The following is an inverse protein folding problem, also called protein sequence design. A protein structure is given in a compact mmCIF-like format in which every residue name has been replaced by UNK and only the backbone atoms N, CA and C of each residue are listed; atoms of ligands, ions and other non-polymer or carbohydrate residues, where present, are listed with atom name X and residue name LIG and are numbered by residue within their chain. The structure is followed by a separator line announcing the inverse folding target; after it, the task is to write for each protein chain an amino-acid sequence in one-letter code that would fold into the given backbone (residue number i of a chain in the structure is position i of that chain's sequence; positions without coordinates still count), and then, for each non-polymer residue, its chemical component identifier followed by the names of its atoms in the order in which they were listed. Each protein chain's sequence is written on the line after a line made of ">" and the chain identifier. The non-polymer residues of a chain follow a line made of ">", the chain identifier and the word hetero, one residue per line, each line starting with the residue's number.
data_IF_380100717709
#
_entry.id   IF_380100717709
#
_cell.length_a   1.000
_cell.length_b   1.000
_cell.length_c   1.000
_cell.angle_alpha   90.00
_cell.angle_beta   90.00
_cell.angle_gamma   90.00
#
_symmetry.space_group_name_H-M   'P 1'
#
loop_
_entity.id
_entity.type
_entity.pdbx_description
1 polymer ?
#
# COMPACT_ATOMS: atom_id res chain seq x y z
N UNK A 1 56.09 -13.75 -14.09
CA UNK A 1 54.91 -14.50 -15.13
C UNK A 1 53.84 -14.08 -14.90
N UNK A 2 53.42 -12.13 -14.76
CA UNK A 2 52.10 -12.07 -14.12
C UNK A 2 50.90 -12.11 -15.75
N UNK A 3 50.14 -13.51 -15.37
CA UNK A 3 49.52 -13.83 -16.66
C UNK A 3 48.02 -12.69 -16.23
N UNK A 4 47.94 -11.59 -16.58
CA UNK A 4 46.96 -10.77 -17.59
C UNK A 4 45.30 -10.86 -17.38
N UNK A 5 44.87 -10.67 -16.11
CA UNK A 5 43.72 -10.43 -16.14
C UNK A 5 42.70 -9.37 -16.59
N UNK A 6 43.54 -8.90 -17.38
CA UNK A 6 42.14 -7.13 -18.28
C UNK A 6 41.49 -8.16 -19.53
N UNK A 7 41.92 -9.40 -20.13
CA UNK A 7 41.66 -9.69 -21.93
C UNK A 7 39.98 -9.93 -21.55
N UNK A 8 39.63 -10.32 -19.90
CA UNK A 8 38.65 -10.21 -20.51
C UNK A 8 37.05 -9.39 -19.58
N UNK A 9 37.80 -8.32 -19.25
CA UNK A 9 36.54 -6.99 -19.10
C UNK A 9 36.96 -5.83 -20.80
N UNK A 10 37.97 -6.05 -21.26
CA UNK A 10 37.86 -5.53 -22.47
C UNK A 10 36.70 -5.96 -24.02
N UNK A 11 36.60 -7.01 -23.72
CA UNK A 11 35.09 -8.13 -24.72
C UNK A 11 34.14 -7.54 -24.64
N UNK A 12 34.11 -7.28 -23.02
CA UNK A 12 32.52 -6.79 -22.54
C UNK A 12 32.02 -5.74 -22.80
N UNK A 13 33.25 -4.79 -22.93
CA UNK A 13 33.05 -3.22 -23.51
C UNK A 13 32.65 -3.34 -24.40
N UNK A 14 33.43 -3.83 -25.63
CA UNK A 14 33.38 -3.81 -26.88
C UNK A 14 32.07 -4.41 -27.67
N UNK A 15 31.11 -5.40 -26.73
CA UNK A 15 30.08 -5.47 -27.01
C UNK A 15 29.24 -4.85 -26.53
N UNK A 16 29.46 -3.62 -25.63
CA UNK A 16 29.01 -2.85 -24.99
C UNK A 16 28.67 -1.52 -25.86
N UNK A 17 29.65 -0.71 -26.53
CA UNK A 17 30.04 0.12 -27.03
C UNK A 17 29.34 -0.12 -28.82
N UNK A 18 29.29 -0.91 -29.45
CA UNK A 18 29.17 -1.05 -30.83
C UNK A 18 27.79 -1.37 -31.52
N UNK A 19 26.76 -1.56 -30.27
CA UNK A 19 25.16 -1.18 -30.51
C UNK A 19 24.70 -0.22 -29.89
N UNK A 20 24.96 0.97 -30.26
CA UNK A 20 23.91 2.04 -29.80
C UNK A 20 22.63 1.20 -29.22
N UNK A 21 22.76 0.94 -27.65
CA UNK A 21 21.04 -0.23 -27.55
C UNK A 21 20.23 0.41 -28.22
N UNK A 22 19.48 -0.58 -28.47
CA UNK A 22 17.74 -0.21 -28.74
C UNK A 22 17.09 -0.08 -28.12
N UNK A 23 17.37 -0.38 -26.60
CA UNK A 23 16.66 -0.96 -25.17
C UNK A 23 16.76 0.46 -24.42
N UNK A 24 16.15 1.43 -24.25
CA UNK A 24 16.22 3.18 -23.21
C UNK A 24 16.18 2.49 -22.06
N UNK A 25 17.37 2.35 -21.22
CA UNK A 25 17.29 2.29 -19.84
C UNK A 25 16.27 3.28 -19.11
N UNK A 26 15.41 3.29 -18.66
CA UNK A 26 14.47 3.88 -17.74
C UNK A 26 15.27 4.26 -16.36
N UNK A 27 15.05 5.65 -15.93
CA UNK A 27 15.72 6.02 -15.00
C UNK A 27 14.51 7.14 -14.37
N UNK A 28 14.82 7.71 -13.33
CA UNK A 28 13.95 8.74 -12.37
C UNK A 28 14.01 10.03 -13.48
N UNK A 29 15.01 10.04 -13.83
CA UNK A 29 15.43 11.25 -14.99
C UNK A 29 13.88 11.70 -16.03
N UNK A 30 14.16 10.49 -17.05
CA UNK A 30 13.68 10.01 -18.28
C UNK A 30 12.34 9.83 -18.30
N UNK A 31 11.47 9.41 -17.30
CA UNK A 31 10.53 8.32 -16.93
C UNK A 31 9.22 9.27 -17.14
N UNK A 32 9.31 10.50 -17.13
CA UNK A 32 8.34 11.18 -17.70
C UNK A 32 7.96 11.44 -19.69
N UNK A 33 9.09 10.80 -20.04
CA UNK A 33 9.07 10.80 -21.37
C UNK A 33 8.58 9.04 -22.11
N UNK A 34 7.82 8.29 -20.89
CA UNK A 34 7.66 6.86 -21.16
C UNK A 34 6.34 7.39 -21.67
N UNK A 35 5.49 8.68 -21.19
CA UNK A 35 3.77 8.43 -21.61
C UNK A 35 3.64 9.31 -22.46
N UNK A 36 4.67 9.60 -23.21
CA UNK A 36 5.06 10.66 -24.37
C UNK A 36 5.04 9.51 -25.56
N UNK A 37 3.93 9.55 -26.31
CA UNK A 37 3.75 8.20 -27.62
C UNK A 37 3.39 6.95 -27.28
N UNK A 38 4.40 5.74 -28.02
CA UNK A 38 3.66 4.66 -27.84
C UNK A 38 5.08 4.20 -27.07
N UNK A 39 5.31 3.28 -25.63
CA UNK A 39 6.45 2.48 -24.87
C UNK A 39 5.61 1.08 -24.85
N UNK A 40 6.86 0.42 -25.03
CA UNK A 40 6.89 -0.81 -24.05
C UNK A 40 7.89 -1.01 -23.42
N UNK A 41 7.75 -1.05 -21.86
CA UNK A 41 8.46 -0.90 -20.92
C UNK A 41 8.72 -2.35 -19.70
N UNK A 42 9.73 -2.82 -19.87
CA UNK A 42 10.21 -4.34 -19.25
C UNK A 42 10.79 -3.77 -17.87
N UNK A 43 10.67 -4.10 -16.61
CA UNK A 43 10.54 -4.03 -15.63
C UNK A 43 11.11 -5.23 -15.11
N UNK A 44 12.94 -5.06 -14.61
CA UNK A 44 13.61 -6.51 -14.53
C UNK A 44 14.44 -6.10 -13.22
N UNK A 45 14.82 -7.27 -12.92
CA UNK A 45 16.24 -7.09 -11.81
C UNK A 45 17.14 -8.55 -12.36
N UNK A 46 18.49 -7.77 -12.04
CA UNK A 46 19.16 -8.92 -12.20
C UNK A 46 19.78 -9.95 -11.78
N UNK A 47 19.12 -10.52 -10.35
CA UNK A 47 19.09 -11.61 -9.91
C UNK A 47 17.74 -12.67 -9.97
N UNK A 48 16.89 -12.28 -10.94
CA UNK A 48 16.21 -13.30 -11.36
C UNK A 48 15.97 -13.75 -12.70
N UNK A 49 16.16 -15.08 -12.52
CA UNK A 49 16.61 -15.96 -14.04
C UNK A 49 15.64 -15.54 -14.84
N UNK A 50 14.31 -15.83 -14.52
CA UNK A 50 13.22 -15.67 -15.79
C UNK A 50 13.45 -14.60 -16.32
N UNK A 51 14.17 -13.43 -15.82
CA UNK A 51 14.50 -12.14 -16.30
C UNK A 51 15.77 -12.15 -17.56
N UNK A 52 16.57 -13.01 -16.96
CA UNK A 52 17.55 -13.10 -17.62
C UNK A 52 17.26 -14.06 -18.95
N UNK A 53 16.58 -14.94 -19.14
CA UNK A 53 16.32 -15.51 -20.09
C UNK A 53 15.12 -14.69 -21.22
N UNK A 54 14.65 -14.02 -20.55
CA UNK A 54 13.75 -12.49 -21.54
C UNK A 54 14.55 -11.57 -22.39
N UNK A 55 15.97 -11.50 -21.39
CA UNK A 55 16.54 -10.18 -21.77
C UNK A 55 17.18 -9.95 -23.54
N UNK A 56 17.76 -11.24 -24.02
CA UNK A 56 18.08 -11.59 -25.43
C UNK A 56 17.06 -11.31 -26.15
N UNK A 57 15.84 -11.70 -25.75
CA UNK A 57 14.14 -11.79 -26.84
C UNK A 57 14.20 -10.38 -26.70
N UNK A 58 14.10 -9.58 -25.60
CA UNK A 58 13.95 -7.97 -25.41
C UNK A 58 14.75 -7.27 -26.27
N UNK A 59 15.75 -7.48 -26.50
CA UNK A 59 16.85 -6.60 -27.09
C UNK A 59 16.89 -6.55 -28.50
N UNK A 60 16.63 -7.83 -28.86
CA UNK A 60 16.37 -8.52 -30.24
C UNK A 60 15.22 -7.88 -30.76
N UNK A 61 13.71 -7.60 -29.91
CA UNK A 61 12.71 -6.90 -30.54
C UNK A 61 12.88 -5.61 -30.55
N UNK A 62 13.83 -4.70 -29.79
CA UNK A 62 13.89 -3.48 -29.00
C UNK A 62 14.57 -3.03 -31.14
N UNK A 63 15.62 -3.97 -31.36
CA UNK A 63 16.74 -3.70 -32.60
C UNK A 63 15.95 -4.08 -33.63
N UNK A 64 15.12 -5.07 -33.75
CA UNK A 64 14.31 -4.94 -35.01
C UNK A 64 13.22 -4.46 -35.54
N UNK A 65 12.51 -4.08 -34.27
CA UNK A 65 10.72 -3.22 -34.52
C UNK A 65 10.77 -2.18 -33.84
N UNK A 66 11.75 -1.51 -33.21
CA UNK A 66 11.60 -0.09 -32.78
C UNK A 66 11.50 1.33 -33.80
N UNK A 67 12.12 0.92 -35.31
CA UNK A 67 11.80 1.92 -35.74
C UNK A 67 10.46 1.49 -36.89
N UNK A 68 10.70 0.08 -36.97
CA UNK A 68 9.50 -0.16 -38.02
C UNK A 68 7.88 0.24 -37.42
N UNK A 69 7.74 0.03 -36.32
CA UNK A 69 6.43 -0.48 -35.72
C UNK A 69 6.19 1.20 -35.31
N UNK A 70 7.47 2.26 -34.97
CA UNK A 70 7.46 3.58 -34.51
C UNK A 70 7.05 3.47 -32.79
N UNK A 71 7.82 2.50 -32.18
CA UNK A 71 7.28 1.87 -30.87
C UNK A 71 8.50 2.52 -30.35
N UNK A 72 8.72 3.33 -29.11
CA UNK A 72 10.02 2.95 -27.78
C UNK A 72 9.46 1.78 -26.95
N UNK A 73 10.80 1.22 -27.08
CA UNK A 73 11.42 -0.23 -25.93
C UNK A 73 12.23 0.41 -24.69
N UNK A 74 11.65 0.23 -23.41
CA UNK A 74 12.48 -0.07 -23.04
C UNK A 74 12.73 -0.77 -21.44
N UNK A 75 13.08 -0.41 -20.64
CA UNK A 75 13.75 -1.48 -19.27
C UNK A 75 14.21 -0.70 -18.58
N UNK A 76 13.77 -0.86 -17.03
CA UNK A 76 13.70 -0.54 -15.36
C UNK A 76 14.23 -1.50 -14.72
N UNK A 77 15.49 -1.39 -14.23
CA UNK A 77 16.21 -2.03 -13.03
C UNK A 77 15.37 -1.46 -11.75
N UNK A 78 14.44 -2.46 -11.27
CA UNK A 78 13.81 -2.21 -9.99
C UNK A 78 14.96 -2.13 -8.65
N UNK A 79 16.23 -2.65 -8.68
CA UNK A 79 17.07 -2.36 -7.87
C UNK A 79 17.58 -1.26 -7.61
N UNK A 80 17.91 -0.37 -8.83
CA UNK A 80 18.01 0.73 -9.02
C UNK A 80 17.08 2.11 -8.89
N UNK A 81 16.17 1.59 -9.48
CA UNK A 81 15.10 2.71 -9.84
C UNK A 81 13.63 1.92 -9.14
N UNK A 82 13.80 2.43 -7.23
CA UNK A 82 12.56 1.56 -6.40
C UNK A 82 11.71 2.52 -6.10
N UNK A 83 11.64 4.05 -6.83
CA UNK A 83 10.97 5.38 -7.10
C UNK A 83 9.69 4.26 -8.53
N UNK A 84 10.09 4.05 -9.58
CA UNK A 84 9.37 3.50 -10.85
C UNK A 84 8.98 2.08 -10.35
N UNK A 85 9.33 1.25 -9.84
CA UNK A 85 8.93 0.07 -9.30
C UNK A 85 7.54 0.53 -8.25
N UNK A 86 7.47 1.68 -7.34
CA UNK A 86 6.93 1.55 -6.63
C UNK A 86 5.95 2.27 -7.27
N UNK A 87 6.07 3.25 -7.98
CA UNK A 87 5.10 4.20 -8.73
C UNK A 87 3.93 2.93 -9.96
N UNK A 88 4.77 2.23 -10.55
CA UNK A 88 4.11 1.04 -11.31
C UNK A 88 3.54 -0.01 -10.73
N UNK A 89 3.64 0.06 -9.25
CA UNK A 89 3.14 -0.86 -8.68
C UNK A 89 3.47 -2.61 -8.43
N UNK A 90 5.09 -2.80 -9.07
CA UNK A 90 5.44 -4.02 -9.55
C UNK A 90 5.77 -4.92 -8.49
N UNK A 91 5.10 -5.63 -8.29
CA UNK A 91 5.20 -6.90 -7.41
C UNK A 91 6.04 -7.88 -8.03
N UNK A 92 5.87 -8.59 -9.34
CA UNK A 92 6.23 -9.81 -9.80
C UNK A 92 7.28 -9.10 -10.95
N UNK A 93 8.41 -10.10 -11.41
CA UNK A 93 9.28 -9.97 -12.39
C UNK A 93 9.15 -11.51 -13.33
N UNK A 94 9.10 -11.01 -14.29
CA UNK A 94 9.43 -10.05 -15.32
C UNK A 94 7.71 -9.49 -15.56
N UNK A 95 7.72 -7.95 -15.37
CA UNK A 95 6.69 -7.59 -15.61
C UNK A 95 6.46 -6.22 -16.61
N UNK A 96 5.53 -6.35 -17.97
CA UNK A 96 5.95 -5.49 -18.94
C UNK A 96 4.38 -4.75 -18.95
N UNK A 97 4.81 -3.41 -19.39
CA UNK A 97 3.88 -2.57 -19.31
C UNK A 97 3.79 -1.98 -21.07
N UNK A 98 2.62 -1.56 -21.57
CA UNK A 98 2.19 -1.17 -23.05
C UNK A 98 1.52 0.70 -22.17
N UNK A 99 2.67 1.37 -22.73
CA UNK A 99 2.25 2.51 -22.14
C UNK A 99 1.71 3.51 -23.72
N UNK A 100 0.73 3.70 -23.98
CA UNK A 100 0.27 5.05 -25.06
C UNK A 100 -0.45 6.11 -24.63
N UNK A 101 0.34 7.20 -25.22
CA UNK A 101 -0.26 8.32 -24.73
C UNK A 101 -0.65 8.42 -23.15
N UNK A 102 0.41 8.19 -22.22
CA UNK A 102 0.01 8.31 -20.69
C UNK A 102 -1.03 7.40 -20.35
N UNK A 103 -1.42 6.40 -21.07
CA UNK A 103 -2.52 5.23 -20.93
C UNK A 103 -1.78 3.89 -20.65
N UNK A 104 -1.58 3.26 -19.67
CA UNK A 104 -0.95 2.51 -19.21
C UNK A 104 -1.55 0.85 -19.03
N UNK A 105 -1.10 0.27 -19.70
CA UNK A 105 -1.76 -1.19 -19.85
C UNK A 105 -0.74 -2.46 -19.42
N UNK A 106 -1.89 -3.09 -19.08
CA UNK A 106 -0.60 -4.65 -18.41
C UNK A 106 -0.49 -5.21 -19.47
N UNK A 107 1.02 -5.65 -19.44
CA UNK A 107 0.65 -7.00 -20.79
C UNK A 107 1.07 -8.36 -20.49
N UNK A 108 -0.04 -9.07 -20.81
CA UNK A 108 -0.24 -10.57 -20.25
C UNK A 108 -0.34 -11.62 -21.45
N UNK A 109 0.00 -11.29 -22.46
CA UNK A 109 0.45 -12.54 -23.51
C UNK A 109 1.87 -13.25 -23.78
N UNK A 110 2.02 -13.82 -24.62
CA UNK A 110 3.24 -14.41 -24.62
C UNK A 110 4.27 -13.97 -24.31
N UNK A 111 5.52 -13.96 -23.39
CA UNK A 111 7.03 -13.06 -23.90
C UNK A 111 7.74 -13.53 -24.91
N UNK A 112 7.77 -13.55 -26.19
CA UNK A 112 8.69 -14.34 -27.14
C UNK A 112 8.28 -12.91 -28.23
N UNK A 113 9.41 -12.77 -29.13
CA UNK A 113 9.09 -11.76 -30.02
C UNK A 113 8.15 -11.56 -30.76
N UNK A 114 7.74 -12.74 -31.44
CA UNK A 114 6.95 -12.48 -32.14
C UNK A 114 5.10 -11.99 -32.12
N UNK A 115 5.47 -12.40 -30.40
CA UNK A 115 4.28 -11.83 -29.72
C UNK A 115 3.82 -10.67 -29.38
N UNK A 116 5.74 -10.23 -29.15
CA UNK A 116 5.23 -8.45 -28.83
C UNK A 116 5.13 -7.92 -30.55
N UNK A 117 5.52 -8.46 -31.57
CA UNK A 117 5.45 -7.81 -32.84
C UNK A 117 4.06 -7.90 -33.15
N UNK A 118 3.25 -8.92 -33.43
CA UNK A 118 1.97 -9.48 -33.60
C UNK A 118 0.67 -8.13 -32.11
N UNK A 119 1.65 -8.29 -30.98
CA UNK A 119 0.55 -7.42 -30.28
C UNK A 119 0.34 -6.06 -30.24
N UNK A 120 1.60 -5.01 -30.91
CA UNK A 120 1.41 -3.94 -31.63
C UNK A 120 0.84 -3.94 -32.74
N UNK A 121 1.56 -4.54 -33.69
CA UNK A 121 0.91 -4.79 -35.60
C UNK A 121 -0.89 -4.76 -35.20
N UNK A 122 -1.57 -5.70 -34.48
CA UNK A 122 -2.40 -6.39 -34.50
C UNK A 122 -3.78 -5.46 -33.63
N UNK A 123 -2.74 -3.98 -33.00
CA UNK A 123 -3.39 -3.42 -31.77
C UNK A 123 -4.12 -4.11 -30.55
N UNK A 124 -3.59 -5.44 -30.51
CA UNK A 124 -4.34 -6.35 -29.59
C UNK A 124 -4.44 -5.84 -27.79
N UNK A 125 -3.76 -4.67 -27.58
CA UNK A 125 -3.67 -3.81 -26.75
C UNK A 125 -5.02 -3.46 -26.57
N UNK A 126 -5.85 -2.42 -27.26
CA UNK A 126 -7.38 -2.25 -27.52
C UNK A 126 -8.18 -3.47 -26.60
N UNK A 127 -7.72 -4.56 -26.67
CA UNK A 127 -8.74 -5.37 -25.91
C UNK A 127 -8.31 -5.31 -24.89
N UNK A 128 -7.26 -5.03 -24.03
CA UNK A 128 -6.91 -4.70 -22.41
C UNK A 128 -7.70 -4.03 -22.25
N UNK A 129 -8.00 -3.61 -20.63
CA UNK A 129 -8.42 -2.24 -19.62
C UNK A 129 -7.42 -1.75 -19.20
N UNK A 130 -7.29 -0.76 -19.66
CA UNK A 130 -6.21 -0.22 -19.03
C UNK A 130 -6.44 -0.01 -17.69
N UNK A 131 -4.71 0.40 -17.31
CA UNK A 131 -4.94 0.52 -15.46
C UNK A 131 -5.91 1.67 -14.88
N UNK A 132 -6.86 1.55 -14.10
CA UNK A 132 -7.45 2.37 -13.72
C UNK A 132 -7.19 3.96 -13.00
N UNK A 133 -7.68 4.76 -13.30
CA UNK A 133 -7.07 6.04 -13.14
C UNK A 133 -6.39 6.46 -11.40
N UNK A 134 -6.88 6.31 -10.79
CA UNK A 134 -6.21 5.97 -9.22
C UNK A 134 -5.00 5.15 -9.41
N UNK A 135 -4.86 4.71 -10.15
CA UNK A 135 -3.43 3.32 -10.22
C UNK A 135 -2.45 3.98 -11.38
N UNK A 136 -2.93 4.91 -11.76
CA UNK A 136 -2.05 5.74 -13.22
C UNK A 136 -1.00 6.22 -12.37
N UNK A 137 0.27 5.30 -13.04
CA UNK A 137 1.79 5.86 -12.39
C UNK A 137 1.79 7.71 -13.17
N UNK A 138 0.70 8.23 -14.06
CA UNK A 138 1.44 9.56 -14.03
C UNK A 138 0.70 10.61 -13.33
N UNK A 139 0.11 9.68 -12.48
CA UNK A 139 -0.88 10.55 -11.51
C UNK A 139 0.09 10.93 -10.30
N UNK A 140 -0.16 12.40 -9.37
CA UNK A 140 1.05 12.49 -8.13
C UNK A 140 0.36 12.12 -7.26
N UNK A 141 -1.15 10.87 -7.06
CA UNK A 141 -0.79 9.66 -6.16
C UNK A 141 0.33 9.15 -6.04
N UNK A 142 0.36 8.36 -7.84
CA UNK A 142 1.51 7.46 -7.26
C UNK A 142 2.77 7.85 -7.68
N UNK A 143 3.01 8.56 -7.95
CA UNK A 143 4.20 9.82 -7.57
C UNK A 143 4.60 9.23 -6.20
N UNK A 144 3.31 9.74 -5.46
CA UNK A 144 3.99 9.96 -4.32
C UNK A 144 4.17 8.66 -3.13
N UNK A 145 3.15 7.52 -4.31
CA UNK A 145 3.69 6.31 -3.79
C UNK A 145 5.18 5.85 -4.33
N UNK A 146 5.14 6.42 -5.19
CA UNK A 146 6.77 5.97 -5.63
C UNK A 146 8.03 6.49 -4.68
N UNK A 147 7.77 7.86 -4.53
CA UNK A 147 8.60 8.16 -3.49
C UNK A 147 8.57 7.55 -2.14
N UNK A 148 7.18 7.12 -1.55
CA UNK A 148 7.23 6.36 -0.40
C UNK A 148 8.31 5.10 -0.47
N UNK A 149 7.87 4.15 -1.55
CA UNK A 149 8.94 3.00 -1.78
C UNK A 149 9.99 3.45 -1.92
N UNK A 150 10.58 4.55 -2.27
CA UNK A 150 11.80 4.85 -2.22
C UNK A 150 12.40 5.36 -0.77
N UNK A 151 12.42 6.07 -0.43
CA UNK A 151 12.04 6.26 1.54
C UNK A 151 12.15 5.23 2.02
N UNK A 152 11.31 4.08 1.95
CA UNK A 152 11.27 2.96 2.48
C UNK A 152 12.50 2.07 2.29
N UNK A 153 13.10 2.07 1.12
CA UNK A 153 14.12 1.17 0.80
C UNK A 153 15.46 2.11 1.23
N UNK A 154 15.56 3.31 1.40
CA UNK A 154 16.22 4.05 1.79
C UNK A 154 16.33 3.85 3.50
N UNK A 155 15.72 3.78 3.91
CA UNK A 155 15.55 3.11 5.37
C UNK A 155 16.18 1.62 5.53
N UNK A 156 15.78 0.91 5.06
CA UNK A 156 16.20 -0.49 4.72
C UNK A 156 17.56 -0.79 4.76
N UNK A 157 18.12 0.20 3.47
CA UNK A 157 19.74 0.20 3.44
C UNK A 157 20.43 1.04 4.29
N UNK A 158 19.93 1.78 4.70
CA UNK A 158 20.52 2.71 6.29
C UNK A 158 20.68 1.40 7.46
N UNK A 159 19.49 0.57 7.73
CA UNK A 159 19.03 -0.45 8.43
C UNK A 159 20.73 -1.44 8.16
N UNK A 160 20.38 -2.09 6.97
CA UNK A 160 21.28 -3.19 6.70
C UNK A 160 23.12 -2.42 6.49
N UNK A 161 22.92 -1.16 6.13
CA UNK A 161 24.48 -0.78 6.31
C UNK A 161 25.05 -0.43 7.75
N UNK A 162 23.63 -0.61 8.46
CA UNK A 162 24.08 -0.15 9.76
C UNK A 162 24.11 -1.58 10.65
N UNK A 163 23.41 -2.32 10.13
CA UNK A 163 23.85 -3.98 10.78
C UNK A 163 25.27 -4.63 10.38
N UNK A 164 25.39 -4.30 8.92
CA UNK A 164 26.53 -4.61 8.20
C UNK A 164 27.83 -4.22 8.35
N UNK A 165 27.90 -3.33 8.31
CA UNK A 165 29.31 -2.39 8.81
C UNK A 165 29.57 -2.40 10.04
N UNK A 166 28.83 -2.20 10.88
CA UNK A 166 28.96 -1.85 12.16
C UNK A 166 28.78 -2.85 13.82
N UNK A 167 28.55 -4.66 13.00
CA UNK A 167 28.59 -5.41 14.02
C UNK A 167 27.58 -4.71 15.02
N UNK A 168 26.89 -4.30 15.06
CA UNK A 168 26.06 -3.51 16.29
C UNK A 168 24.96 -4.55 16.87
N UNK A 169 25.01 -5.16 17.75
CA UNK A 169 24.04 -5.88 18.73
C UNK A 169 22.74 -5.30 18.27
N UNK A 170 21.62 -6.19 17.72
CA UNK A 170 20.55 -5.98 17.14
C UNK A 170 19.31 -5.33 18.03
N UNK A 171 19.21 -5.30 18.98
CA UNK A 171 19.00 -4.20 19.89
C UNK A 171 19.22 -3.09 19.97
N UNK A 172 20.73 -2.67 19.99
CA UNK A 172 20.72 -1.01 19.86
C UNK A 172 19.63 -0.11 18.64
N UNK A 173 19.75 -1.53 17.14
CA UNK A 173 19.43 -0.51 16.56
C UNK A 173 17.88 -0.65 15.98
N UNK A 174 17.36 -1.56 17.03
CA UNK A 174 15.93 -1.42 17.44
C UNK A 174 15.56 -0.27 18.44
N UNK A 175 16.39 -0.02 19.61
CA UNK A 175 16.33 1.21 20.13
C UNK A 175 16.41 2.58 20.03
N UNK A 176 17.35 2.56 18.56
CA UNK A 176 17.65 3.89 18.00
C UNK A 176 16.24 4.17 17.11
N UNK A 177 15.54 2.61 16.65
CA UNK A 177 14.56 3.35 15.86
C UNK A 177 13.23 3.75 16.43
N UNK A 178 13.19 2.45 17.58
CA UNK A 178 11.99 2.87 18.10
C UNK A 178 12.07 4.36 19.16
N UNK A 179 13.02 4.79 19.61
CA UNK A 179 13.28 6.46 19.57
C UNK A 179 13.04 7.26 18.81
N UNK A 180 13.23 7.07 17.36
CA UNK A 180 13.15 7.91 15.94
C UNK A 180 11.35 7.72 15.86
N UNK A 181 10.78 6.68 15.71
CA UNK A 181 9.71 6.24 15.44
C UNK A 181 8.55 6.97 16.51
N UNK A 182 8.86 7.09 17.60
CA UNK A 182 8.34 7.50 19.27
C UNK A 182 8.33 9.60 18.53
N UNK A 183 9.69 9.71 18.60
CA UNK A 183 9.75 11.41 18.21
C UNK A 183 8.87 11.54 17.40
N UNK A 184 9.05 11.27 15.41
CA UNK A 184 8.24 11.25 15.10
C UNK A 184 6.77 11.59 15.14
N UNK A 185 5.86 10.36 15.65
CA UNK A 185 5.06 10.58 16.26
C UNK A 185 4.33 11.83 16.68
N UNK A 186 4.73 11.79 18.01
CA UNK A 186 5.12 12.75 18.65
C UNK A 186 4.61 14.24 18.43
N UNK A 187 5.92 14.73 17.25
CA UNK A 187 5.99 15.67 16.12
C UNK A 187 4.75 15.18 15.53
N UNK A 188 4.21 14.15 14.93
CA UNK A 188 2.97 14.50 14.01
C UNK A 188 2.04 14.49 14.94
N UNK A 189 1.88 14.39 15.93
CA UNK A 189 0.20 14.36 16.57
C UNK A 189 0.44 15.90 17.00
N UNK A 190 1.42 16.62 17.84
CA UNK A 190 1.68 17.89 18.13
C UNK A 190 1.03 19.08 17.06
N UNK A 191 1.52 18.30 15.76
CA UNK A 191 1.29 19.26 14.55
C UNK A 191 -0.25 18.73 14.18
N UNK A 192 -0.89 17.54 14.19
CA UNK A 192 -2.16 17.30 13.94
C UNK A 192 -2.98 18.31 15.04
N UNK A 193 -2.65 18.55 16.24
CA UNK A 193 -3.64 19.10 17.35
C UNK A 193 -3.56 20.15 16.23
N UNK A 194 -2.69 21.14 16.88
CA UNK A 194 -2.40 22.54 16.32
C UNK A 194 -3.40 22.82 14.56
N UNK A 195 -2.79 21.74 13.79
CA UNK A 195 -4.21 22.16 12.70
C UNK A 195 -5.91 21.58 12.79
N UNK A 196 -5.90 20.87 13.90
CA UNK A 196 -7.28 20.77 14.85
C UNK A 196 -7.65 21.95 15.66
N UNK A 197 -7.30 22.81 15.94
CA UNK A 197 -7.23 24.06 16.91
C UNK A 197 -7.56 25.17 15.63
N UNK A 198 -6.27 24.99 14.80
CA UNK A 198 -6.75 26.10 13.46
C UNK A 198 -7.91 25.78 12.75
N UNK A 199 -8.38 24.40 12.51
CA UNK A 199 -9.66 24.22 11.82
C UNK A 199 -10.89 24.46 12.77
N UNK A 200 -11.01 24.18 13.74
CA UNK A 200 -11.82 24.19 14.51
C UNK A 200 -11.84 25.00 15.97
N UNK A 201 -11.52 26.55 15.40
CA UNK A 201 -11.35 27.72 16.40
C UNK A 201 -12.34 27.26 17.41
N UNK A 202 -12.18 27.60 19.02
CA UNK A 202 -13.52 27.71 20.00
C UNK A 202 -14.03 28.73 19.85
N UNK A 203 -15.47 28.44 20.10
CA UNK A 203 -16.31 29.81 19.95
C UNK A 203 -15.85 30.42 21.34
N UNK A 204 -16.05 31.69 21.07
CA UNK A 204 -16.16 32.27 22.41
C UNK A 204 -16.71 32.61 23.20
N UNK A 205 -16.48 32.71 24.31
CA UNK A 205 -17.45 32.81 25.57
C UNK A 205 -18.10 33.74 25.32
N UNK A 206 -19.56 33.42 25.20
CA UNK A 206 -20.82 34.48 25.90
C UNK A 206 -20.68 35.22 27.10
N UNK A 207 -20.45 36.23 27.20
CA UNK A 207 -20.01 37.01 28.47
C UNK A 207 -21.86 37.60 28.30
N UNK A 208 -22.36 37.01 29.32
CA UNK A 208 -23.67 37.17 29.64
C UNK A 208 -23.30 38.50 30.81
N UNK A 209 -24.26 39.78 30.08
CA UNK A 209 -24.01 41.09 31.01
C UNK A 209 -24.97 41.12 32.55
N UNK A 210 -24.55 41.06 33.32
CA UNK A 210 -25.28 41.16 35.00
C UNK A 210 -26.35 42.23 34.45
N UNK A 211 -25.92 43.49 33.77
CA UNK A 211 -27.33 43.86 34.21
C UNK A 211 -28.83 43.76 33.35
N UNK A 212 -28.85 43.10 33.30
CA UNK A 212 -30.14 42.15 32.68
C UNK A 212 -30.71 41.24 33.74
N UNK A 213 -30.24 40.81 34.54
CA UNK A 213 -30.67 40.06 36.21
C UNK A 213 -31.57 41.13 37.27
N UNK A 214 -30.63 42.55 37.47
CA UNK A 214 -31.39 43.30 38.25
C UNK A 214 -32.92 44.27 37.82
N UNK A 215 -32.77 44.11 36.37
CA UNK A 215 -34.27 44.82 36.09
C UNK A 215 -35.29 43.80 36.29
N UNK A 216 -35.16 42.35 36.57
CA UNK A 216 -35.88 41.53 36.80
C UNK A 216 -36.61 41.23 38.17
N UNK A 217 -35.35 41.64 39.42
CA UNK A 217 -35.76 41.83 40.62
C UNK A 217 -36.03 42.68 40.92
N UNK A 218 -36.34 43.87 40.70
CA UNK A 218 -36.83 45.10 40.92
C UNK A 218 -38.34 45.19 40.57
N UNK A 219 -38.79 44.28 39.78
CA UNK A 219 -40.29 44.35 38.84
C UNK A 219 -41.55 43.20 40.00
N UNK A 220 -40.62 42.46 40.89
CA UNK A 220 -41.30 41.78 41.96
C UNK A 220 -41.07 42.05 43.25
N UNK A 221 -42.13 42.77 44.00
CA UNK A 221 -42.72 42.35 45.45
C UNK A 221 -43.73 43.28 45.48
N UNK A 222 -45.01 43.11 46.04
CA UNK A 222 -44.61 42.40 47.06
C UNK A 222 -45.98 41.87 48.00
N UNK A 223 -46.09 41.50 49.38
CA UNK A 223 -47.26 41.04 50.34
C UNK A 223 -47.82 39.76 49.66
N UNK A 224 -48.06 38.35 50.22
CA UNK A 224 -48.10 38.17 51.78
C UNK A 224 -48.08 36.74 52.66
N UNK A 225 -47.66 36.79 53.38
CA UNK A 225 -47.36 35.04 54.51
C UNK A 225 -48.68 35.01 55.10
N UNK A 226 -49.34 33.81 55.09
CA UNK A 226 -48.66 32.87 56.41
C UNK A 226 -49.36 31.31 56.22
N UNK A 227 -48.11 30.19 56.22
CA UNK A 227 -48.37 29.39 57.67
C UNK A 227 -49.05 28.08 57.13
N UNK A 228 -48.96 27.01 57.30
CA UNK A 228 -49.83 25.66 58.13
C UNK A 228 -50.82 24.99 57.12
N UNK A 229 -49.72 23.22 56.65
CA UNK A 229 -50.47 22.02 57.05
C UNK A 229 -51.61 21.60 56.39
N UNK A 230 -51.04 20.40 56.10
CA UNK A 230 -51.49 18.75 55.70
C UNK A 230 -53.07 19.28 55.11
N UNK A 231 -53.58 18.58 53.92
CA UNK A 231 -53.24 16.77 53.56
C UNK A 231 -53.85 16.58 52.50
N UNK A 232 -53.81 15.87 51.65
CA UNK A 232 -53.79 14.98 50.34
C UNK A 232 -55.36 15.05 49.67
N UNK A 233 -55.84 15.22 48.53
CA UNK A 233 -56.65 14.44 47.62
C UNK A 233 -56.68 15.45 46.46
N UNK A 234 -56.08 14.98 45.44
CA UNK A 234 -56.56 15.28 44.11
C UNK A 234 -55.35 15.06 43.12
N UNK A 235 -54.77 13.98 42.80
CA UNK A 235 -55.14 13.22 41.79
C UNK A 235 -56.05 13.80 40.71
N UNK A 236 -55.91 14.34 40.17
CA UNK A 236 -55.68 13.57 38.44
C UNK A 236 -55.37 14.31 36.94
N UNK A 237 -55.05 13.48 36.27
CA UNK A 237 -54.80 14.08 34.51
C UNK A 237 -53.12 14.86 34.39
N UNK A 238 -52.55 14.91 33.77
CA UNK A 238 -52.71 14.00 32.56
C UNK A 238 -51.00 14.32 32.39
N UNK A 239 -49.99 13.45 32.60
CA UNK A 239 -49.63 12.56 31.37
C UNK A 239 -48.50 13.53 30.55
N UNK A 240 -47.50 13.40 30.19
CA UNK A 240 -46.41 12.43 29.94
C UNK A 240 -45.07 13.63 29.95
N UNK A 241 -43.99 12.59 30.70
CA UNK A 241 -42.71 12.79 30.03
C UNK A 241 -41.89 14.06 30.43
N UNK A 242 -40.72 14.32 30.75
CA UNK A 242 -39.33 12.90 30.91
C UNK A 242 -38.53 13.51 32.15
N UNK A 243 -38.06 13.17 32.80
CA UNK A 243 -36.98 13.40 33.52
C UNK A 243 -36.44 12.05 34.22
N UNK A 244 -34.92 11.78 34.12
CA UNK A 244 -34.13 10.52 34.31
C UNK A 244 -33.93 10.00 36.02
N UNK A 245 -32.90 9.07 36.22
CA UNK A 245 -31.38 8.37 35.93
C UNK A 245 -31.31 6.91 36.66
N UNK A 246 -30.00 6.56 35.83
CA UNK A 246 -29.04 5.78 36.74
C UNK A 246 -29.55 4.46 37.86
N UNK A 247 -28.52 3.50 37.62
CA UNK A 247 -28.29 2.46 38.31
C UNK A 247 -29.14 1.31 38.58
N UNK A 248 -28.51 -0.11 38.61
CA UNK A 248 -28.01 -1.98 38.63
C UNK A 248 -29.22 -1.72 40.15
N UNK A 249 -29.15 -3.36 40.84
CA UNK A 249 -28.69 -4.89 39.76
C UNK A 249 -29.69 -5.49 40.24
N UNK A 250 -29.67 -6.88 39.58
CA UNK A 250 -29.90 -8.14 40.77
C UNK A 250 -31.67 -8.27 40.06
N UNK A 251 -31.85 -9.48 39.88
CA UNK A 251 -31.05 -10.99 39.38
C UNK A 251 -31.96 -12.27 39.74
N UNK A 252 -31.86 -13.34 38.72
CA UNK A 252 -32.80 -14.75 39.08
C UNK A 252 -34.00 -14.56 38.63
N UNK A 253 -35.06 -15.41 38.03
CA UNK A 253 -34.63 -17.20 37.74
C UNK A 253 -35.92 -17.30 36.67
N UNK A 254 -36.36 -18.33 36.36
CA UNK A 254 -35.41 -19.66 35.99
C UNK A 254 -35.89 -20.26 34.82
N UNK A 255 -35.80 -21.21 34.11
CA UNK A 255 -35.97 -22.79 33.44
C UNK A 255 -36.98 -22.83 32.50
N UNK A 256 -37.05 -23.72 32.04
CA UNK A 256 -36.19 -24.94 31.54
C UNK A 256 -37.22 -25.16 29.83
N UNK A 257 -36.71 -26.34 29.04
CA UNK A 257 -35.40 -27.23 29.61
C UNK A 257 -34.62 -27.47 28.17
N UNK A 258 -33.91 -28.02 28.46
CA UNK A 258 -33.21 -29.54 27.91
C UNK A 258 -33.55 -30.41 26.02
N UNK A 259 -32.42 -31.04 25.82
CA UNK A 259 -31.59 -31.68 26.24
C UNK A 259 -30.73 -32.11 25.16
N UNK A 260 -29.21 -31.77 25.59
CA UNK A 260 -27.97 -33.46 25.35
C UNK A 260 -28.23 -34.13 24.16
N UNK A 261 -27.08 -35.15 23.30
CA UNK A 261 -25.41 -34.97 23.43
C UNK A 261 -25.07 -35.91 22.09
N UNK A 262 -23.87 -34.99 22.00
CA UNK A 262 -22.59 -35.92 21.43
C UNK A 262 -22.44 -36.93 20.73
N UNK A 263 -20.90 -36.45 20.00
CA UNK A 263 -20.34 -37.91 19.46
C UNK A 263 -20.11 -37.59 17.56
N UNK A 264 -18.80 -37.15 16.99
CA UNK A 264 -17.55 -38.15 16.56
C UNK A 264 -19.06 -38.19 14.90
N UNK A 265 -17.74 -37.14 14.31
CA UNK A 265 -17.32 -37.27 12.94
C UNK A 265 -16.28 -38.88 12.59
N UNK A 266 -17.09 -39.46 11.75
CA UNK A 266 -16.79 -40.67 10.84
C UNK A 266 -16.99 -40.88 9.60
N UNK A 267 -16.20 -40.19 9.15
CA UNK A 267 -15.92 -40.55 7.33
C UNK A 267 -15.53 -42.12 7.39
N UNK A 268 -16.11 -43.26 6.73
CA UNK A 268 -15.79 -44.59 6.32
C UNK A 268 -16.16 -44.44 4.52
N UNK A 269 -14.61 -45.32 3.93
CA UNK A 269 -14.07 -45.60 2.47
C UNK A 269 -15.32 -46.67 2.45
N UNK A 270 -15.48 -46.90 0.90
CA UNK A 270 -14.90 -47.60 -0.17
C UNK A 270 -14.43 -47.68 -1.69
N UNK A 271 -14.02 -48.39 -2.51
CA UNK A 271 -12.76 -48.85 -2.53
C UNK A 271 -12.50 -49.39 -4.31
N UNK A 272 -11.26 -49.18 -4.46
CA UNK A 272 -10.74 -50.02 -5.36
C UNK A 272 -9.06 -50.01 -5.76
N UNK A 273 -8.44 -50.96 -6.21
CA UNK A 273 -7.11 -51.41 -6.11
C UNK A 273 -6.45 -51.01 -7.10
N UNK A 274 -4.82 -50.69 -7.08
CA UNK A 274 -4.08 -52.01 -7.89
C UNK A 274 -2.94 -50.85 -7.01
N UNK A 275 -1.75 -51.90 -6.88
CA UNK A 275 0.09 -51.81 -6.60
C UNK A 275 0.26 -51.40 -7.20
N UNK A 276 1.58 -50.77 -6.86
CA UNK A 276 3.30 -50.76 -7.18
C UNK A 276 3.97 -50.24 -5.79
N UNK A 277 5.13 -50.59 -5.60
CA UNK A 277 6.00 -50.88 -4.15
C UNK A 277 7.13 -50.31 -5.57
N UNK A 278 8.27 -49.17 -4.85
CA UNK A 278 9.58 -49.14 -5.35
C UNK A 278 9.95 -47.75 -4.52
N UNK A 279 11.11 -48.17 -3.44
CA UNK A 279 12.48 -48.38 -3.15
C UNK A 279 12.57 -46.42 -3.08
N UNK A 280 13.25 -45.91 -1.76
CA UNK A 280 14.00 -45.23 -1.91
C UNK A 280 15.16 -45.22 -1.82
N UNK A 281 16.24 -44.48 -2.47
CA UNK A 281 17.63 -44.46 -2.50
C UNK A 281 18.27 -43.76 -2.19
N UNK A 282 20.19 -43.93 -1.21
CA UNK A 282 20.67 -43.56 -0.19
C UNK A 282 21.47 -42.19 -0.66
N UNK A 283 21.55 -41.19 0.27
CA UNK A 283 22.22 -39.83 0.08
C UNK A 283 23.98 -40.90 0.03
N UNK A 284 24.71 -40.50 -0.40
CA UNK A 284 26.32 -40.84 -0.21
C UNK A 284 27.13 -39.32 0.43
N UNK A 285 27.69 -39.00 1.17
CA UNK A 285 29.11 -38.59 1.49
C UNK A 285 29.44 -37.41 1.15
#
# INVERSE_FOLDING_TARGET
>A
MVVNADHHVQWKRKLYNTAKLSVIEINGSNSNEIFTGEWMVMFYAHWCPACQSLKPTWESFAKQWSEDLSISVGAVDINKNSDLSGQFLVFQLPTIFHIKDGVVRLYTRARSQDAFVNWVNDASWKTIEPIEWWKNPNSIHMKGVGYFFKFANFIKDIHEQLTETHQMPTWIVYGLFAVVTVAVGLLLGMMLVVICDCVYPPKPPVIVDQRQYSKIEIAKTPIKSPNKRLTKKEKAAAAAAAAPPDESPSENKEEAANTDEDVSEASTKEDNASSAVRKRKPRKD
#
